data_IF_985430740840
#
_entry.id   IF_985430740840
#
_cell.length_a   1.000
_cell.length_b   1.000
_cell.length_c   1.000
_cell.angle_alpha   90.00
_cell.angle_beta   90.00
_cell.angle_gamma   90.00
#
_symmetry.space_group_name_H-M   'P 1'
#
loop_
_entity.id
_entity.type
_entity.pdbx_description
1 polymer ?
#
# COMPACT_ATOMS: atom_id res chain seq x y z
N UNK A 1 -12.74 -10.02 72.94
CA UNK A 1 -13.01 -9.30 71.35
C UNK A 1 -11.80 -8.66 71.47
N UNK A 2 -10.81 -9.45 70.44
CA UNK A 2 -9.35 -9.86 69.90
C UNK A 2 -9.54 -8.46 68.50
N UNK A 3 -8.92 -7.40 68.66
CA UNK A 3 -8.86 -6.18 67.47
C UNK A 3 -7.72 -7.04 66.44
N UNK A 4 -8.06 -7.42 65.82
CA UNK A 4 -6.93 -8.03 64.57
C UNK A 4 -6.06 -6.35 64.25
N UNK A 5 -5.32 -6.33 64.59
CA UNK A 5 -4.12 -5.14 63.76
C UNK A 5 -3.90 -5.53 62.75
N UNK A 6 -4.33 -4.48 60.97
CA UNK A 6 -3.86 -4.83 59.79
C UNK A 6 -1.98 -3.88 59.64
N UNK A 7 -1.35 -4.39 59.35
CA UNK A 7 -0.25 -4.06 59.18
C UNK A 7 -0.19 -3.90 57.83
N UNK A 8 -0.11 -2.01 57.55
CA UNK A 8 0.29 -1.27 56.18
C UNK A 8 1.20 -1.54 55.93
N UNK A 9 1.88 -2.60 54.83
CA UNK A 9 2.86 -2.41 53.66
C UNK A 9 3.17 -1.04 52.88
N UNK A 10 4.00 -0.29 53.56
CA UNK A 10 4.53 0.80 52.62
C UNK A 10 5.08 0.52 51.81
N UNK A 11 5.15 0.13 50.62
CA UNK A 11 6.31 -0.01 49.44
C UNK A 11 6.66 1.50 49.17
N UNK A 12 7.70 2.14 49.95
CA UNK A 12 8.50 3.24 49.55
C UNK A 12 9.71 2.92 48.52
N UNK A 13 9.02 3.13 47.29
CA UNK A 13 9.84 3.01 45.76
C UNK A 13 10.60 4.20 45.86
N UNK A 14 12.09 4.65 45.89
CA UNK A 14 12.74 5.58 46.28
C UNK A 14 12.88 6.40 44.74
N UNK A 15 12.56 7.39 44.43
CA UNK A 15 13.13 8.39 43.14
C UNK A 15 14.14 7.83 41.98
N UNK A 16 15.34 7.47 43.30
CA UNK A 16 16.85 6.78 42.52
C UNK A 16 16.15 5.51 41.55
N UNK A 17 15.45 4.90 42.50
CA UNK A 17 15.22 3.10 42.18
C UNK A 17 14.36 3.47 40.54
N UNK A 18 13.47 4.10 40.58
CA UNK A 18 12.19 4.75 39.12
C UNK A 18 13.56 5.49 38.38
N UNK A 19 14.46 6.09 38.16
CA UNK A 19 14.92 6.74 37.24
C UNK A 19 16.27 5.60 37.14
N UNK A 20 17.00 4.70 37.75
CA UNK A 20 17.79 3.59 37.51
C UNK A 20 17.05 2.81 36.59
N UNK A 21 15.58 2.39 37.30
CA UNK A 21 14.85 1.07 36.26
C UNK A 21 14.59 1.78 34.93
N UNK A 22 14.30 3.49 34.88
CA UNK A 22 14.00 3.68 33.73
C UNK A 22 15.20 3.99 32.71
N UNK A 23 16.42 4.54 33.47
CA UNK A 23 17.66 4.52 32.30
C UNK A 23 18.09 3.12 32.03
N UNK A 24 18.07 1.75 32.73
CA UNK A 24 18.21 0.52 32.33
C UNK A 24 17.22 -0.35 31.24
N UNK A 25 15.69 0.80 31.42
CA UNK A 25 15.16 0.26 30.06
C UNK A 25 15.26 0.83 28.97
N UNK A 26 15.77 2.06 29.16
CA UNK A 26 16.02 2.68 27.96
C UNK A 26 17.68 2.44 27.52
N UNK A 27 18.72 1.57 28.36
CA UNK A 27 19.62 1.11 27.30
C UNK A 27 19.50 0.07 27.20
N UNK A 28 18.32 -0.84 27.43
CA UNK A 28 18.63 -2.42 27.01
C UNK A 28 17.62 -1.90 25.48
N UNK A 29 16.89 -0.79 24.91
CA UNK A 29 16.25 -0.62 23.81
C UNK A 29 17.33 -0.35 22.72
N UNK A 30 18.68 -0.09 23.07
CA UNK A 30 19.62 0.60 22.06
C UNK A 30 20.45 -0.95 21.62
N UNK A 31 19.68 -1.88 22.47
CA UNK A 31 20.56 -2.89 22.54
C UNK A 31 20.15 -4.46 21.80
N UNK A 32 18.72 -4.12 21.02
CA UNK A 32 18.33 -4.96 20.56
C UNK A 32 18.27 -5.30 18.81
N UNK A 33 19.07 -3.66 18.59
CA UNK A 33 19.23 -3.48 16.81
C UNK A 33 20.15 -4.80 16.28
N UNK A 34 20.47 -5.90 16.77
CA UNK A 34 21.82 -6.02 16.17
C UNK A 34 21.50 -7.66 16.05
N UNK A 35 20.26 -8.38 16.38
CA UNK A 35 20.25 -9.66 16.26
C UNK A 35 19.07 -10.73 15.93
N UNK A 36 18.55 -9.69 14.89
CA UNK A 36 17.34 -10.73 14.37
C UNK A 36 17.67 -10.53 12.87
N UNK A 37 18.42 -11.07 12.21
CA UNK A 37 18.55 -11.47 11.23
C UNK A 37 18.22 -13.40 11.10
N UNK A 38 17.04 -13.90 10.98
CA UNK A 38 16.79 -15.42 10.78
C UNK A 38 17.79 -15.82 9.90
N UNK A 39 18.73 -16.89 10.55
CA UNK A 39 19.48 -17.30 9.52
C UNK A 39 18.91 -18.17 8.73
N UNK A 40 18.54 -18.75 7.46
CA UNK A 40 17.87 -19.14 6.78
C UNK A 40 18.30 -21.08 6.41
N UNK A 41 18.10 -21.02 7.68
CA UNK A 41 17.86 -22.79 7.86
C UNK A 41 16.82 -23.65 8.00
N UNK A 42 16.19 -23.21 6.57
CA UNK A 42 15.02 -24.02 6.46
C UNK A 42 15.85 -25.35 5.89
N UNK A 43 15.10 -26.23 6.35
CA UNK A 43 15.50 -28.08 5.94
C UNK A 43 15.00 -27.90 4.03
N UNK A 44 13.40 -27.11 4.01
CA UNK A 44 12.67 -27.55 2.69
C UNK A 44 13.42 -26.28 1.64
N UNK A 45 14.82 -25.95 1.45
CA UNK A 45 15.77 -25.41 0.37
C UNK A 45 17.18 -26.20 0.73
N UNK A 46 16.53 -27.23 0.37
CA UNK A 46 18.30 -28.02 -0.45
C UNK A 46 18.27 -27.39 -1.74
N UNK A 47 19.02 -26.57 -1.40
CA UNK A 47 19.65 -25.83 -2.57
C UNK A 47 21.52 -25.11 -2.16
N UNK A 48 22.48 -25.45 -2.53
CA UNK A 48 23.92 -24.89 -2.06
C UNK A 48 23.74 -23.11 -2.31
N UNK A 49 23.59 -22.96 -0.93
CA UNK A 49 24.17 -21.45 -0.65
C UNK A 49 25.98 -21.43 -1.86
N UNK A 50 25.79 -21.04 -2.72
CA UNK A 50 26.43 -20.01 -2.99
C UNK A 50 26.93 -18.74 -2.69
N UNK A 51 27.23 -18.46 -1.69
CA UNK A 51 27.65 -17.26 -0.83
C UNK A 51 28.33 -16.48 -1.98
N UNK A 52 27.23 -16.03 -3.15
CA UNK A 52 27.81 -14.95 -4.18
C UNK A 52 27.92 -13.27 -3.18
N UNK A 53 28.79 -12.13 -3.39
CA UNK A 53 28.42 -11.34 -2.75
C UNK A 53 26.74 -10.39 -2.60
N UNK A 54 26.28 -10.39 -1.73
CA UNK A 54 25.15 -9.53 -1.85
C UNK A 54 24.69 -8.44 -2.37
N UNK A 55 24.51 -8.53 -3.31
CA UNK A 55 24.10 -7.40 -3.92
C UNK A 55 23.12 -6.24 -3.86
N UNK A 56 24.32 -5.38 -3.38
CA UNK A 56 23.56 -4.10 -2.94
C UNK A 56 23.11 -2.66 -3.52
N UNK A 57 21.89 -3.72 -4.34
CA UNK A 57 21.34 -2.89 -5.20
C UNK A 57 20.65 -3.40 -5.66
N UNK A 58 19.66 -2.58 -6.41
CA UNK A 58 18.63 -2.92 -7.11
C UNK A 58 18.74 -3.95 -8.94
N UNK A 59 18.72 -4.61 -9.14
CA UNK A 59 18.68 -5.09 -10.41
C UNK A 59 18.72 -4.11 -11.59
N UNK A 60 19.70 -4.39 -12.68
CA UNK A 60 19.39 -2.95 -13.57
C UNK A 60 18.22 -3.30 -14.23
N UNK A 61 17.52 -4.53 -14.50
CA UNK A 61 16.25 -4.46 -14.50
C UNK A 61 15.26 -3.69 -13.87
N UNK A 62 15.15 -3.16 -12.66
CA UNK A 62 14.60 -2.99 -11.82
C UNK A 62 14.65 -1.35 -11.71
N UNK A 63 15.70 -0.57 -11.76
CA UNK A 63 16.34 0.68 -11.39
C UNK A 63 15.14 1.37 -12.22
N UNK A 64 14.44 1.15 -12.84
CA UNK A 64 13.40 2.57 -13.78
C UNK A 64 12.25 1.93 -13.68
N UNK A 65 12.05 0.99 -12.96
CA UNK A 65 10.51 0.19 -12.63
C UNK A 65 10.24 0.92 -11.68
N UNK A 66 8.67 0.84 -11.69
CA UNK A 66 8.16 1.93 -10.75
C UNK A 66 6.57 2.32 -10.88
N UNK A 67 5.51 2.76 -10.15
CA UNK A 67 4.67 3.28 -10.41
C UNK A 67 4.98 4.37 -9.29
N UNK A 68 5.09 6.12 -10.04
CA UNK A 68 5.03 7.53 -9.26
C UNK A 68 3.70 7.83 -9.46
N UNK A 69 2.96 7.97 -8.24
CA UNK A 69 1.90 8.51 -8.19
C UNK A 69 1.80 10.15 -8.50
N UNK A 70 0.67 10.11 -9.62
CA UNK A 70 0.32 11.32 -10.25
C UNK A 70 -1.40 11.92 -9.83
N UNK A 71 -1.63 11.80 -8.52
CA UNK A 71 -2.89 11.90 -8.06
C UNK A 71 -3.13 13.89 -8.81
N UNK A 72 -4.52 13.58 -8.72
CA UNK A 72 -4.88 14.77 -9.77
C UNK A 72 -4.60 15.41 -10.91
N UNK A 73 -3.77 14.40 -11.60
CA UNK A 73 -3.40 14.94 -12.65
C UNK A 73 -4.32 14.11 -13.99
N UNK A 74 -4.67 14.92 -15.08
CA UNK A 74 -5.47 14.67 -15.95
C UNK A 74 -4.65 13.60 -16.79
N UNK A 75 -5.38 12.39 -17.09
CA UNK A 75 -5.14 11.61 -18.03
C UNK A 75 -5.67 11.89 -19.74
N UNK A 76 -4.42 11.93 -20.56
CA UNK A 76 -5.13 12.52 -21.83
C UNK A 76 -6.06 11.40 -22.39
N UNK A 77 -7.55 11.92 -22.34
CA UNK A 77 -8.10 11.02 -23.27
C UNK A 77 -8.44 10.77 -24.48
N UNK A 78 -7.74 11.51 -25.48
CA UNK A 78 -7.51 11.66 -26.98
C UNK A 78 -6.38 10.94 -27.40
N UNK A 79 -6.05 9.99 -26.50
CA UNK A 79 -5.40 8.64 -27.16
C UNK A 79 -5.82 7.47 -27.80
N UNK A 80 -5.38 7.82 -28.77
CA UNK A 80 -6.03 6.71 -30.14
C UNK A 80 -5.38 5.60 -29.33
N UNK A 81 -6.07 4.33 -29.13
CA UNK A 81 -5.50 2.98 -29.29
C UNK A 81 -7.17 1.88 -30.07
N UNK A 82 -6.80 0.53 -29.82
CA UNK A 82 -7.84 0.00 -30.59
C UNK A 82 -8.43 -1.21 -29.63
N UNK A 83 -9.83 -1.19 -29.50
CA UNK A 83 -10.20 -2.15 -29.01
C UNK A 83 -9.92 -3.84 -28.99
N UNK A 84 -11.08 -5.01 -28.47
CA UNK A 84 -11.04 -6.43 -28.68
C UNK A 84 -11.29 -5.97 -29.83
N UNK A 85 -12.35 -5.47 -30.73
CA UNK A 85 -12.64 -5.69 -31.98
C UNK A 85 -11.59 -5.41 -33.18
N UNK A 86 -10.62 -4.32 -32.54
CA UNK A 86 -9.87 -4.02 -33.62
C UNK A 86 -10.15 -2.76 -34.08
N UNK A 87 -11.44 -2.25 -33.67
CA UNK A 87 -11.55 -0.86 -33.61
C UNK A 87 -11.09 0.07 -33.38
N UNK A 88 -10.47 1.03 -33.74
CA UNK A 88 -9.52 2.32 -33.66
C UNK A 88 -10.54 3.60 -32.96
N UNK A 89 -10.21 3.59 -31.54
CA UNK A 89 -10.83 4.45 -29.97
C UNK A 89 -10.24 5.32 -29.34
N UNK A 90 -10.48 6.37 -28.94
CA UNK A 90 -10.11 6.97 -28.27
C UNK A 90 -10.62 6.44 -26.84
N UNK A 91 -8.99 6.71 -25.99
CA UNK A 91 -9.59 6.30 -24.66
C UNK A 91 -10.87 7.11 -23.70
N UNK A 92 -10.53 8.05 -24.36
CA UNK A 92 -11.77 9.32 -23.95
C UNK A 92 -13.75 8.41 -24.12
N UNK A 93 -13.83 7.43 -24.95
CA UNK A 93 -14.06 6.89 -25.01
C UNK A 93 -15.50 6.36 -23.72
N UNK A 94 -14.24 5.96 -22.85
CA UNK A 94 -14.48 4.86 -21.76
C UNK A 94 -15.00 6.00 -20.50
N UNK A 95 -14.98 7.30 -20.75
CA UNK A 95 -15.36 8.04 -19.82
C UNK A 95 -16.48 9.35 -19.60
N UNK A 96 -16.43 9.67 -18.36
CA UNK A 96 -17.64 10.86 -18.72
C UNK A 96 -18.73 10.64 -17.71
N UNK A 97 -19.21 9.10 -18.00
CA UNK A 97 -20.25 8.44 -17.06
C UNK A 97 -20.07 8.32 -15.56
N UNK A 98 -18.75 7.59 -15.55
CA UNK A 98 -19.00 6.41 -14.53
C UNK A 98 -17.13 6.82 -14.01
N UNK A 99 -16.71 6.56 -12.84
CA UNK A 99 -15.27 6.22 -12.33
C UNK A 99 -14.86 5.13 -13.42
N UNK A 100 -13.33 4.85 -13.61
CA UNK A 100 -12.79 4.11 -14.47
C UNK A 100 -11.89 3.13 -13.63
N UNK A 101 -11.56 2.05 -13.72
CA UNK A 101 -10.38 1.19 -13.74
C UNK A 101 -9.53 1.21 -14.09
N UNK A 102 -8.35 1.49 -14.50
CA UNK A 102 -7.31 2.01 -15.17
C UNK A 102 -6.46 0.47 -14.74
N UNK A 103 -6.16 -0.44 -15.84
CA UNK A 103 -5.10 -1.24 -15.62
C UNK A 103 -3.99 -1.46 -16.35
N UNK A 104 -2.39 -1.04 -16.28
CA UNK A 104 -1.64 -1.59 -17.55
C UNK A 104 -0.90 -2.71 -17.35
N UNK A 105 -0.86 -3.61 -18.02
CA UNK A 105 -0.87 -4.99 -18.61
C UNK A 105 -0.19 -5.24 -19.77
N UNK A 106 0.43 -6.22 -19.49
CA UNK A 106 0.38 -7.08 -20.90
C UNK A 106 0.20 -8.38 -21.20
N UNK A 107 -0.56 -9.01 -22.24
CA UNK A 107 -1.18 -10.08 -22.27
C UNK A 107 -0.59 -11.50 -22.58
N UNK A 108 0.76 -11.27 -23.14
CA UNK A 108 1.40 -12.44 -23.07
C UNK A 108 2.67 -12.27 -21.44
N UNK A 109 2.11 -11.90 -20.88
CA UNK A 109 3.12 -11.63 -19.51
C UNK A 109 2.73 -13.42 -18.73
N UNK A 110 3.67 -14.07 -18.65
CA UNK A 110 3.62 -15.33 -18.09
C UNK A 110 3.34 -15.41 -16.54
N UNK A 111 3.43 -14.47 -16.11
CA UNK A 111 3.09 -14.47 -14.43
C UNK A 111 2.68 -12.69 -13.92
N UNK A 112 3.39 -12.21 -13.84
CA UNK A 112 2.75 -10.70 -12.95
C UNK A 112 1.65 -9.91 -13.49
N UNK A 113 1.43 -9.31 -14.67
CA UNK A 113 -0.02 -9.36 -15.58
C UNK A 113 -1.22 -10.34 -15.04
N UNK A 114 -0.88 -11.57 -15.26
CA UNK A 114 -1.77 -12.18 -14.80
C UNK A 114 -2.35 -12.78 -13.40
N UNK A 115 -1.34 -12.05 -12.52
CA UNK A 115 -1.84 -11.69 -10.80
C UNK A 115 -2.37 -10.32 -10.61
N UNK A 116 -2.30 -9.53 -11.53
CA UNK A 116 -3.21 -7.85 -11.14
C UNK A 116 -4.25 -8.47 -11.63
N UNK A 117 -4.11 -8.96 -12.41
CA UNK A 117 -5.99 -9.36 -13.57
C UNK A 117 -6.79 -10.36 -12.36
N UNK A 118 -5.87 -11.19 -11.98
CA UNK A 118 -6.96 -12.08 -10.78
C UNK A 118 -7.47 -11.28 -9.86
N UNK A 119 -6.25 -10.73 -8.96
CA UNK A 119 -6.59 -9.68 -8.58
C UNK A 119 -7.94 -8.66 -8.65
N UNK A 120 -7.83 -8.47 -9.56
CA UNK A 120 -9.39 -8.21 -10.25
C UNK A 120 -10.19 -8.91 -9.97
N UNK A 121 -10.34 -9.73 -10.50
CA UNK A 121 -11.51 -10.64 -10.48
C UNK A 121 -11.78 -11.17 -9.22
N UNK A 122 -10.73 -11.67 -8.34
CA UNK A 122 -11.16 -11.39 -6.95
C UNK A 122 -12.07 -10.34 -6.15
N UNK A 123 -11.29 -9.53 -6.43
CA UNK A 123 -12.46 -8.28 -5.76
C UNK A 123 -13.48 -8.26 -6.37
N UNK A 124 -13.81 -8.16 -7.58
CA UNK A 124 -14.95 -8.03 -8.38
C UNK A 124 -16.00 -9.07 -8.16
N UNK A 125 -15.55 -10.45 -7.44
CA UNK A 125 -16.83 -11.18 -6.93
C UNK A 125 -17.09 -10.86 -6.18
N UNK A 126 -16.17 -10.59 -5.14
CA UNK A 126 -17.25 -9.98 -4.12
C UNK A 126 -17.37 -8.46 -3.95
N UNK A 127 -16.74 -7.62 -4.80
CA UNK A 127 -17.16 -6.17 -4.63
C UNK A 127 -19.02 -6.34 -5.00
N UNK A 128 -19.56 -5.31 -4.69
CA UNK A 128 -21.54 -4.89 -4.51
C UNK A 128 -21.58 -4.00 -5.63
N UNK A 129 -20.80 -3.75 -6.24
CA UNK A 129 -20.58 -2.98 -7.96
C UNK A 129 -19.79 -3.63 -8.72
N UNK A 130 -20.78 -3.49 -9.95
CA UNK A 130 -20.37 -4.37 -11.26
C UNK A 130 -19.73 -3.56 -12.72
N UNK A 131 -19.01 -4.41 -12.96
CA UNK A 131 -18.14 -3.24 -14.45
C UNK A 131 -19.18 -3.31 -15.53
N UNK A 132 -19.15 -2.00 -15.85
CA UNK A 132 -20.07 -1.53 -16.75
C UNK A 132 -21.78 -0.79 -16.43
N UNK A 133 -21.90 -1.06 -14.76
CA UNK A 133 -22.98 -0.54 -14.26
C UNK A 133 -22.74 0.58 -13.45
N UNK A 134 -21.77 0.40 -12.51
CA UNK A 134 -21.27 1.31 -11.11
C UNK A 134 -20.01 2.29 -12.15
N UNK A 135 -19.02 1.75 -12.87
CA UNK A 135 -17.80 1.74 -13.34
C UNK A 135 -17.49 0.97 -14.34
N UNK A 136 -16.82 1.86 -15.10
CA UNK A 136 -15.78 1.14 -16.18
C UNK A 136 -14.41 0.52 -15.80
N UNK A 137 -14.26 -0.51 -16.63
CA UNK A 137 -12.77 -1.31 -16.31
C UNK A 137 -12.06 -1.35 -17.56
N UNK A 138 -11.04 -0.45 -17.79
CA UNK A 138 -9.83 0.05 -19.18
C UNK A 138 -8.93 -0.84 -18.71
N UNK A 139 -8.41 -1.96 -18.88
CA UNK A 139 -7.48 -2.36 -19.07
C UNK A 139 -6.40 -2.44 -20.50
N UNK A 140 -5.43 -1.95 -20.82
CA UNK A 140 -4.49 -1.78 -21.76
C UNK A 140 -3.25 -2.26 -21.85
N UNK A 141 -3.05 -2.96 -22.93
CA UNK A 141 -1.79 -3.38 -23.10
C UNK A 141 -0.55 -2.42 -23.70
N UNK A 142 0.38 -2.52 -22.96
CA UNK A 142 1.74 -2.09 -22.31
C UNK A 142 2.63 -2.41 -23.61
N UNK A 143 2.69 -3.31 -24.34
CA UNK A 143 3.38 -4.24 -25.10
C UNK A 143 2.95 -3.73 -27.06
N UNK A 144 3.41 -2.78 -27.76
CA UNK A 144 2.86 -2.39 -28.66
C UNK A 144 2.89 -3.63 -29.54
N UNK A 145 3.33 -4.50 -29.73
CA UNK A 145 3.17 -5.79 -30.85
C UNK A 145 2.42 -6.62 -30.10
N UNK A 146 1.15 -6.68 -29.34
CA UNK A 146 0.26 -7.15 -28.53
C UNK A 146 -1.21 -6.79 -29.77
N UNK A 147 -2.09 -7.32 -30.25
CA UNK A 147 -2.91 -7.20 -31.26
C UNK A 147 -4.39 -7.53 -30.42
N UNK A 148 -5.40 -7.02 -30.94
CA UNK A 148 -6.75 -6.66 -31.22
C UNK A 148 -7.21 -8.17 -31.02
N UNK A 149 -6.90 -9.70 -31.29
CA UNK A 149 -7.57 -10.68 -31.18
C UNK A 149 -6.75 -11.19 -29.96
N UNK A 150 -5.75 -10.68 -29.16
CA UNK A 150 -5.16 -11.43 -28.30
C UNK A 150 -5.95 -10.95 -26.83
N UNK A 151 -5.73 -9.27 -27.07
CA UNK A 151 -6.81 -8.62 -26.05
C UNK A 151 -8.39 -9.40 -25.98
N UNK A 152 -9.05 -9.52 -27.18
CA UNK A 152 -10.47 -10.08 -27.05
C UNK A 152 -10.22 -11.96 -26.32
N UNK A 153 -9.69 -12.58 -26.61
CA UNK A 153 -9.17 -13.73 -26.01
C UNK A 153 -8.95 -13.40 -24.13
N UNK A 154 -8.63 -12.76 -23.94
CA UNK A 154 -7.86 -12.38 -22.72
C UNK A 154 -8.93 -12.06 -21.98
N UNK A 155 -9.78 -10.96 -22.78
CA UNK A 155 -11.20 -10.81 -21.98
C UNK A 155 -11.83 -11.54 -21.89
N UNK A 156 -12.67 -12.44 -22.71
CA UNK A 156 -13.32 -13.49 -22.66
C UNK A 156 -12.90 -14.55 -21.68
N UNK A 157 -11.93 -14.87 -21.22
CA UNK A 157 -10.93 -15.42 -20.02
C UNK A 157 -11.64 -14.89 -18.93
N UNK A 158 -10.95 -13.19 -18.69
CA UNK A 158 -11.46 -12.60 -17.42
C UNK A 158 -12.94 -12.48 -17.03
N UNK A 159 -13.56 -12.08 -17.93
CA UNK A 159 -15.09 -12.39 -18.00
C UNK A 159 -15.52 -13.66 -17.14
N UNK A 160 -15.22 -14.61 -18.21
CA UNK A 160 -15.96 -16.24 -17.82
C UNK A 160 -15.14 -16.39 -16.01
N UNK A 161 -14.51 -15.61 -15.80
CA UNK A 161 -13.43 -15.87 -14.13
C UNK A 161 -14.55 -15.28 -13.17
N UNK A 162 -15.62 -14.29 -13.48
CA UNK A 162 -16.30 -13.89 -12.60
C UNK A 162 -17.89 -14.87 -12.86
N UNK A 163 -18.75 -14.18 -11.48
CA UNK A 163 -19.95 -15.15 -11.20
C UNK A 163 -20.86 -14.74 -12.44
N UNK A 164 -21.77 -16.13 -12.78
CA UNK A 164 -22.76 -15.54 -14.02
C UNK A 164 -23.42 -14.75 -14.01
N UNK A 165 -24.10 -13.86 -12.92
CA UNK A 165 -24.55 -12.95 -12.61
C UNK A 165 -24.28 -11.51 -13.39
N UNK A 166 -22.76 -11.66 -13.47
CA UNK A 166 -21.89 -10.52 -13.23
C UNK A 166 -21.70 -10.30 -14.54
N UNK A 167 -21.28 -11.66 -15.69
CA UNK A 167 -20.51 -11.50 -17.00
C UNK A 167 -21.13 -11.08 -17.96
N UNK A 168 -22.70 -10.76 -18.24
CA UNK A 168 -23.20 -9.59 -18.82
C UNK A 168 -23.03 -8.12 -18.81
N UNK A 169 -22.98 -8.00 -17.53
CA UNK A 169 -22.53 -6.56 -16.91
C UNK A 169 -20.75 -6.29 -17.47
N UNK A 170 -19.82 -7.10 -16.97
CA UNK A 170 -18.65 -7.28 -17.27
C UNK A 170 -18.37 -7.25 -18.75
N UNK A 171 -18.84 -7.86 -19.50
CA UNK A 171 -18.61 -7.91 -20.83
C UNK A 171 -18.78 -6.89 -21.74
N UNK A 172 -19.85 -5.98 -21.67
CA UNK A 172 -19.76 -4.30 -21.93
C UNK A 172 -19.13 -3.82 -20.85
N UNK A 173 -18.80 -3.62 -19.93
CA UNK A 173 -18.02 -2.32 -18.88
C UNK A 173 -16.47 -2.47 -18.14
N UNK A 174 -15.89 -3.79 -19.11
CA UNK A 174 -14.81 -4.39 -19.03
C UNK A 174 -14.10 -4.44 -19.72
N UNK A 175 -13.07 -3.55 -20.35
CA UNK A 175 -12.66 -3.39 -22.10
C UNK A 175 -10.95 -3.98 -21.85
N UNK A 176 -10.47 -4.39 -23.29
CA UNK A 176 -9.24 -4.70 -23.23
C UNK A 176 -8.25 -4.24 -24.61
N UNK A 177 -7.55 -3.21 -24.41
CA UNK A 177 -7.03 -2.25 -25.69
C UNK A 177 -5.62 -2.76 -25.82
N UNK A 178 -4.98 -2.29 -26.67
CA UNK A 178 -4.17 -1.67 -27.13
C UNK A 178 -3.55 -1.20 -28.56
N UNK A 179 -2.26 -0.46 -28.71
CA UNK A 179 -2.03 0.37 -28.65
C UNK A 179 -0.57 0.62 -29.63
N UNK A 180 -0.48 1.36 -30.61
CA UNK A 180 1.24 2.05 -30.73
C UNK A 180 2.07 2.15 -29.50
N UNK A 181 3.35 2.40 -29.53
CA UNK A 181 4.18 2.46 -28.89
C UNK A 181 4.08 4.21 -28.72
N UNK A 182 3.42 5.08 -29.23
CA UNK A 182 3.73 6.38 -29.03
C UNK A 182 2.37 6.83 -27.86
N UNK A 183 1.41 5.97 -28.49
CA UNK A 183 0.08 6.06 -27.67
C UNK A 183 0.42 5.26 -25.87
N UNK A 184 0.97 4.16 -26.25
CA UNK A 184 1.24 4.04 -25.20
C UNK A 184 2.28 4.25 -24.27
N UNK A 185 3.59 4.73 -24.53
CA UNK A 185 4.09 5.89 -23.69
C UNK A 185 3.41 7.23 -23.00
N UNK A 186 3.04 7.57 -24.17
CA UNK A 186 1.73 9.12 -23.75
C UNK A 186 1.16 8.42 -22.43
N UNK A 187 0.32 7.28 -22.12
CA UNK A 187 -0.51 6.76 -21.35
C UNK A 187 0.47 6.62 -19.97
N UNK A 188 1.35 5.82 -19.96
CA UNK A 188 2.25 5.55 -19.38
C UNK A 188 2.83 6.35 -18.85
N UNK A 189 3.43 7.56 -19.14
CA UNK A 189 3.75 8.61 -18.91
C UNK A 189 3.02 9.98 -17.50
N UNK A 190 1.75 9.73 -18.69
CA UNK A 190 0.63 10.27 -18.31
C UNK A 190 0.00 9.59 -16.38
N UNK A 191 0.06 8.50 -16.22
CA UNK A 191 -0.48 8.02 -15.32
C UNK A 191 1.03 7.68 -14.07
N UNK A 192 2.38 7.74 -15.05
CA UNK A 192 3.87 7.46 -13.76
C UNK A 192 4.00 6.24 -13.79
N UNK A 193 3.51 5.27 -14.88
CA UNK A 193 3.90 3.82 -14.76
C UNK A 193 4.97 3.50 -15.68
N UNK A 194 6.21 2.78 -15.30
CA UNK A 194 7.57 2.85 -15.42
C UNK A 194 7.93 0.90 -15.48
N UNK A 195 8.08 1.07 -17.15
CA UNK A 195 8.86 -0.31 -17.46
C UNK A 195 9.80 -0.52 -18.12
N UNK A 196 10.65 -1.75 -17.75
CA UNK A 196 11.73 -1.34 -19.48
C UNK A 196 11.84 -3.37 -19.29
N UNK A 197 12.23 -3.30 -20.88
CA UNK A 197 12.62 -4.69 -21.18
C UNK A 197 13.99 -4.92 -20.87
N UNK A 198 13.69 -6.05 -20.18
CA UNK A 198 14.60 -7.17 -19.52
C UNK A 198 15.30 -8.26 -20.90
N UNK A 199 16.16 -7.78 -21.73
CA UNK A 199 16.97 -8.99 -22.38
C UNK A 199 17.39 -10.55 -21.92
N UNK A 200 17.26 -10.13 -20.47
CA UNK A 200 18.33 -11.54 -20.16
C UNK A 200 17.10 -12.46 -19.86
N UNK A 201 15.95 -12.00 -19.34
CA UNK A 201 14.62 -13.16 -19.44
C UNK A 201 13.60 -12.89 -20.48
N UNK A 202 13.78 -11.98 -21.66
CA UNK A 202 12.93 -11.96 -22.70
C UNK A 202 11.43 -10.87 -22.12
N UNK A 203 11.37 -10.45 -21.28
CA UNK A 203 10.12 -9.69 -20.53
C UNK A 203 10.42 -8.71 -20.37
N UNK A 204 9.09 -7.81 -20.00
CA UNK A 204 9.03 -7.18 -19.17
C UNK A 204 9.09 -6.43 -17.78
N UNK A 205 10.25 -6.24 -16.88
CA UNK A 205 10.16 -5.77 -16.06
C UNK A 205 8.79 -5.10 -15.50
N UNK A 206 8.03 -4.68 -14.70
CA UNK A 206 7.19 -3.76 -14.38
C UNK A 206 6.54 -3.67 -12.98
N UNK A 207 6.28 -2.46 -12.20
CA UNK A 207 5.21 -2.54 -11.25
C UNK A 207 3.96 -3.47 -11.22
N UNK A 208 3.65 -3.63 -10.18
CA UNK A 208 1.87 -4.00 -10.22
C UNK A 208 0.97 -3.56 -9.37
N UNK A 209 0.06 -2.67 -9.99
CA UNK A 209 -0.87 -1.70 -9.37
C UNK A 209 -1.84 -1.63 -10.69
N UNK A 210 -3.20 -1.31 -9.96
CA UNK A 210 -4.64 -0.34 -10.80
C UNK A 210 -4.98 0.99 -10.34
N UNK A 211 -5.46 1.50 -11.03
CA UNK A 211 -5.37 3.04 -11.14
C UNK A 211 -6.76 3.23 -10.66
N UNK A 212 -8.04 4.06 -10.06
CA UNK A 212 -9.14 4.77 -9.84
C UNK A 212 -9.19 5.61 -10.67
N UNK A 213 -9.56 6.46 -11.50
CA UNK A 213 -9.38 7.53 -12.51
C UNK A 213 -11.38 8.27 -12.46
N UNK A 214 -11.44 9.24 -12.22
CA UNK A 214 -12.70 10.13 -12.17
C UNK A 214 -13.62 10.06 -13.53
N UNK A 215 -14.38 10.42 -14.04
CA UNK A 215 -15.29 10.16 -14.84
C UNK A 215 -15.10 11.37 -15.67
N UNK A 216 -14.07 12.55 -15.37
CA UNK A 216 -13.48 13.76 -16.15
C UNK A 216 -11.99 13.17 -16.83
N UNK A 217 -10.96 11.92 -16.09
CA UNK A 217 -10.16 11.55 -16.49
C UNK A 217 -8.87 11.69 -15.73
N UNK A 218 -9.50 12.61 -14.39
CA UNK A 218 -8.48 12.74 -13.24
C UNK A 218 -8.08 11.14 -12.23
N UNK A 219 -6.90 10.98 -12.20
CA UNK A 219 -6.19 10.36 -11.15
C UNK A 219 -6.62 10.34 -10.12
N UNK A 220 -7.56 9.39 -9.41
CA UNK A 220 -8.07 9.33 -7.66
C UNK A 220 -7.50 8.82 -6.77
N UNK A 221 -6.93 7.82 -7.48
CA UNK A 221 -6.13 6.83 -6.23
C UNK A 221 -5.43 5.19 -6.81
N UNK A 222 -4.53 5.19 -6.42
CA UNK A 222 -3.47 3.80 -6.58
C UNK A 222 -3.77 2.82 -5.94
N UNK A 223 -3.82 1.88 -6.10
CA UNK A 223 -3.85 0.32 -5.63
C UNK A 223 -2.77 -0.38 -5.87
N UNK A 224 -1.99 -0.34 -5.16
CA UNK A 224 -0.90 -1.19 -5.45
C UNK A 224 -0.51 -2.62 -5.49
N UNK A 225 0.36 -3.53 -5.76
CA UNK A 225 0.37 -4.95 -5.45
C UNK A 225 -0.31 -5.84 -6.88
N UNK A 226 -0.97 -6.99 -6.16
CA UNK A 226 -1.85 -8.27 -6.91
C UNK A 226 -3.30 -8.66 -6.14
N UNK A 227 -3.57 -8.03 -5.23
CA UNK A 227 -4.04 -8.45 -3.91
C UNK A 227 -4.92 -6.98 -3.96
N UNK A 228 -6.19 -6.90 -4.43
CA UNK A 228 -7.22 -5.41 -3.39
C UNK A 228 -8.25 -5.58 -3.26
N UNK A 229 -8.01 -4.86 -1.88
CA UNK A 229 -9.60 -5.32 -1.39
C UNK A 229 -10.87 -4.87 -1.64
N UNK A 230 -12.14 -5.36 -1.71
CA UNK A 230 -13.19 -4.89 -2.16
C UNK A 230 -13.59 -3.47 -1.56
N UNK A 231 -13.79 -3.65 -0.33
CA UNK A 231 -13.95 -2.35 0.56
C UNK A 231 -13.12 -1.68 0.06
N UNK A 232 -11.57 -1.10 0.07
CA UNK A 232 -11.22 -0.22 -0.37
C UNK A 232 -11.33 0.79 -1.62
N UNK A 233 -11.48 -0.42 -2.99
CA UNK A 233 -11.98 -0.14 -4.00
C UNK A 233 -13.27 0.19 -4.28
N UNK A 234 -13.97 -0.12 -3.66
CA UNK A 234 -15.83 0.24 -3.35
C UNK A 234 -15.39 2.07 -2.87
N UNK A 235 -14.53 2.05 -1.73
CA UNK A 235 -14.59 3.70 -1.21
C UNK A 235 -13.62 4.26 -2.19
N UNK A 236 -13.05 3.99 -2.64
CA UNK A 236 -12.23 4.74 -4.18
C UNK A 236 -13.32 4.78 -5.34
N UNK A 237 -13.62 3.98 -5.95
CA UNK A 237 -15.08 4.43 -7.20
C UNK A 237 -15.63 5.38 -6.58
N UNK A 238 -16.97 5.07 -4.92
CA UNK A 238 -17.58 6.02 -4.79
C UNK A 238 -16.86 7.70 -4.64
N UNK A 239 -15.67 7.54 -4.41
CA UNK A 239 -14.69 8.86 -4.13
C UNK A 239 -14.54 9.21 -5.26
N UNK A 240 -14.15 8.44 -6.32
CA UNK A 240 -14.25 9.06 -7.58
C UNK A 240 -15.36 9.52 -8.29
N UNK A 241 -16.24 8.95 -8.25
CA UNK A 241 -17.76 8.90 -9.26
C UNK A 241 -17.52 10.70 -8.81
N UNK A 242 -17.74 11.11 -7.20
CA UNK A 242 -18.09 12.06 -7.07
C UNK A 242 -16.88 13.44 -7.09
N UNK A 243 -15.88 13.27 -7.93
CA UNK A 243 -14.81 13.89 -8.45
C UNK A 243 -14.01 14.04 -7.28
N UNK A 244 -13.88 13.57 -6.26
CA UNK A 244 -12.93 13.87 -5.67
C UNK A 244 -11.36 12.58 -5.39
N UNK A 245 -10.08 13.52 -5.34
CA UNK A 245 -9.16 13.12 -4.69
C UNK A 245 -8.66 12.69 -3.71
N UNK A 246 -7.85 11.59 -3.79
CA UNK A 246 -7.59 11.15 -2.19
C UNK A 246 -7.11 12.24 -1.68
N UNK A 247 -7.22 12.31 -0.20
CA UNK A 247 -7.20 13.32 0.73
C UNK A 247 -5.23 13.32 0.73
N UNK A 248 -4.74 14.63 1.44
CA UNK A 248 -3.65 15.08 1.28
C UNK A 248 -2.77 14.03 2.92
N UNK A 249 -4.05 12.93 3.63
CA UNK A 249 -3.89 12.55 4.73
C UNK A 249 -3.58 10.98 4.24
N UNK A 250 -4.20 10.59 3.21
CA UNK A 250 -4.36 9.31 2.48
C UNK A 250 -2.30 9.71 1.68
N UNK A 251 -2.04 10.53 1.40
CA UNK A 251 -0.69 11.05 0.88
C UNK A 251 -0.08 10.75 1.66
N UNK A 252 -0.19 11.21 2.78
CA UNK A 252 0.88 10.67 4.49
C UNK A 252 0.99 9.66 4.92
N UNK A 253 -0.19 8.81 4.75
CA UNK A 253 -0.31 7.56 5.16
C UNK A 253 0.11 6.83 4.33
N UNK A 254 0.36 7.05 2.85
CA UNK A 254 0.95 6.15 1.71
C UNK A 254 2.45 6.40 2.03
N UNK A 255 2.98 7.25 2.06
CA UNK A 255 4.37 8.14 2.62
C UNK A 255 4.62 7.54 3.47
N UNK A 256 4.27 6.95 4.63
CA UNK A 256 4.40 6.66 5.89
C UNK A 256 4.45 5.20 5.76
N UNK A 257 3.83 4.65 4.92
CA UNK A 257 3.70 3.48 4.69
C UNK A 257 4.50 2.69 3.17
N UNK A 258 5.25 3.35 2.54
CA UNK A 258 6.40 3.23 1.57
C UNK A 258 7.11 2.14 1.75
N UNK A 259 6.85 1.10 1.36
CA UNK A 259 7.89 -0.13 1.25
C UNK A 259 8.35 0.21 0.72
N UNK A 260 9.79 0.06 1.21
CA UNK A 260 11.15 0.52 0.43
C UNK A 260 11.61 -1.10 -0.17
N UNK A 261 11.61 -1.75 -1.65
CA UNK A 261 12.01 -2.90 -2.16
C UNK A 261 13.27 -2.66 -1.80
N UNK A 262 14.13 -2.20 -1.90
CA UNK A 262 15.40 -2.08 -2.38
C UNK A 262 15.68 -2.72 -1.18
N UNK A 263 15.26 -2.30 0.40
CA UNK A 263 15.77 -2.77 1.57
C UNK A 263 15.10 -3.72 1.70
N UNK A 264 13.90 -4.17 1.64
CA UNK A 264 12.84 -4.81 2.42
C UNK A 264 12.18 -4.49 3.29
N UNK A 265 12.26 -3.43 3.32
CA UNK A 265 12.10 -2.79 5.05
C UNK A 265 10.95 -1.74 5.11
N UNK A 266 9.69 -1.55 6.37
CA UNK A 266 8.67 -0.23 6.07
C UNK A 266 10.00 1.14 6.44
N UNK A 267 10.25 1.97 5.82
CA UNK A 267 10.71 2.90 5.59
C UNK A 267 11.32 3.55 6.84
N UNK A 268 12.63 3.96 7.46
CA UNK A 268 13.30 4.60 8.71
C UNK A 268 12.71 5.56 8.91
N UNK A 269 12.19 6.07 8.57
CA UNK A 269 10.82 7.36 9.16
C UNK A 269 9.67 6.64 10.49
N UNK A 270 9.65 5.65 9.87
CA UNK A 270 8.25 5.07 10.68
C UNK A 270 8.75 3.97 11.91
N UNK A 271 9.98 3.56 12.00
CA UNK A 271 10.96 3.51 13.35
C UNK A 271 11.40 4.58 13.84
N UNK A 272 11.50 5.73 13.46
CA UNK A 272 11.71 6.97 13.94
C UNK A 272 10.45 7.46 14.66
N UNK A 273 9.46 7.58 14.23
CA UNK A 273 8.00 8.27 14.51
C UNK A 273 7.83 7.76 15.66
N UNK A 274 7.97 6.26 15.68
CA UNK A 274 7.23 5.61 16.81
C UNK A 274 8.39 5.56 17.68
N UNK A 275 9.83 5.94 17.85
CA UNK A 275 10.96 5.72 18.80
C UNK A 275 10.73 7.14 19.26
N UNK A 276 10.42 8.17 18.66
CA UNK A 276 10.15 9.18 19.21
C UNK A 276 8.43 9.30 19.86
N UNK A 277 7.92 9.11 19.49
CA UNK A 277 5.87 8.99 20.09
C UNK A 277 6.66 8.24 21.02
N UNK A 278 7.33 6.77 21.29
CA UNK A 278 7.40 6.34 22.83
C UNK A 278 8.10 6.91 23.97
N UNK A 279 9.32 7.77 23.27
CA UNK A 279 10.16 8.54 24.33
C UNK A 279 9.50 9.16 24.64
N UNK A 280 7.99 10.31 23.91
CA UNK A 280 7.68 11.34 24.16
C UNK A 280 6.25 11.10 25.30
N UNK A 281 5.93 9.67 24.48
CA UNK A 281 5.26 8.81 26.25
C UNK A 281 5.66 8.94 27.73
N UNK A 282 7.16 8.32 27.63
CA UNK A 282 7.65 7.93 28.49
C UNK A 282 7.70 9.35 29.51
N UNK A 283 8.60 10.54 28.80
CA UNK A 283 8.46 11.66 29.68
C UNK A 283 7.34 12.18 29.94
N UNK A 284 6.54 12.38 29.14
CA UNK A 284 5.07 12.55 29.86
C UNK A 284 4.45 11.29 30.88
N UNK A 285 4.67 10.20 30.90
CA UNK A 285 4.36 9.79 32.56
C UNK A 285 5.15 10.00 33.18
N UNK A 286 6.23 10.50 33.39
CA UNK A 286 7.75 10.33 33.99
C UNK A 286 7.22 12.07 34.93
N UNK A 287 6.59 12.82 33.71
CA UNK A 287 6.45 14.08 34.34
C UNK A 287 5.18 14.64 35.21
N UNK A 288 4.22 13.70 34.63
CA UNK A 288 2.93 13.20 35.07
C UNK A 288 2.67 13.01 36.98
N UNK A 289 3.66 11.89 37.14
CA UNK A 289 4.26 11.36 38.32
C UNK A 289 5.16 11.81 39.03
N UNK A 290 5.95 12.62 38.64
CA UNK A 290 6.50 13.98 38.96
C UNK A 290 5.53 15.31 39.76
N UNK A 291 4.46 15.44 39.04
CA UNK A 291 3.72 16.68 39.41
C UNK A 291 2.49 16.08 40.45
N UNK A 292 2.51 14.99 40.34
CA UNK A 292 1.32 14.24 41.32
C UNK A 292 2.23 14.04 42.03
N UNK A 293 3.32 13.50 42.64
CA UNK A 293 4.39 13.60 44.06
C UNK A 293 4.36 14.90 44.36
N UNK A 294 4.84 16.03 43.26
CA UNK A 294 4.69 17.19 44.21
C UNK A 294 3.28 17.87 44.68
N UNK A 295 2.56 17.53 44.48
CA UNK A 295 1.00 17.99 45.02
C UNK A 295 1.05 17.12 46.21
N UNK A 296 0.78 15.71 46.44
CA UNK A 296 1.01 14.74 47.41
C UNK A 296 1.88 15.65 48.74
N UNK A 297 2.96 16.21 48.51
CA UNK A 297 3.98 16.34 49.34
C UNK A 297 3.88 17.89 49.89
N UNK A 298 2.63 18.86 49.21
CA UNK A 298 2.30 20.18 49.71
C UNK A 298 1.35 19.82 50.34
N UNK A 299 0.40 18.75 50.36
CA UNK A 299 -0.87 18.47 51.26
C UNK A 299 -0.64 18.02 52.69
N UNK A 300 0.68 17.88 53.33
CA UNK A 300 0.69 17.12 54.69
C UNK A 300 0.60 18.05 55.57
N UNK A 301 -0.90 18.21 56.25
CA UNK A 301 -1.13 19.31 56.98
C UNK A 301 0.00 18.67 58.32
N UNK A 302 0.38 20.32 58.96
CA UNK A 302 0.95 20.41 60.30
C UNK A 302 -0.09 20.75 60.96
N UNK A 303 -0.25 19.24 61.51
CA UNK A 303 -1.16 19.29 62.69
C UNK A 303 -0.26 18.21 63.62
N UNK A 304 0.45 18.65 64.65
CA UNK A 304 0.91 17.69 65.88
C UNK A 304 1.90 18.64 66.12
N UNK A 305 1.75 19.82 66.82
CA UNK A 305 2.28 20.09 67.90
C UNK A 305 1.21 21.01 69.37
N UNK A 306 1.21 20.81 69.77
CA UNK A 306 0.09 21.48 70.81
C UNK A 306 -0.36 20.58 71.88
N UNK A 307 -0.09 19.81 72.76
CA UNK A 307 -0.90 19.72 74.24
C UNK A 307 0.24 19.10 75.04
N UNK A 308 0.38 19.62 76.03
CA UNK A 308 1.38 19.63 77.27
C UNK A 308 0.72 18.43 77.99
#
# INVERSE_FOLDING_TARGET
MKVSKRSSLQFGVSLRQVILICICLAVSSLSVGAQMVPKPNSPLYGGRSESGPVATGLPKALQNVGIDQKLNQQVPLDIPLRDENGQAVPLGQYFGKRPVILSLVYYNCPMLCTQVLNGMVGSFKTLAFEPGQEFEVVTVSFDSRETAPLAAAKKNVYVNYLPEAKRAAAAKGWHFLTGDEASIKRLTEAVGFRYQWDESTSQFAHASGIMVVTPEGKLSQYYYGIEYSAKDLRLGLVEASANKIGTTVDQLLLYCFHYDPATGTYGAAILNIVRLAGVLTVIGIALLLFLLRRRSAAQVPVSARGAV
#
